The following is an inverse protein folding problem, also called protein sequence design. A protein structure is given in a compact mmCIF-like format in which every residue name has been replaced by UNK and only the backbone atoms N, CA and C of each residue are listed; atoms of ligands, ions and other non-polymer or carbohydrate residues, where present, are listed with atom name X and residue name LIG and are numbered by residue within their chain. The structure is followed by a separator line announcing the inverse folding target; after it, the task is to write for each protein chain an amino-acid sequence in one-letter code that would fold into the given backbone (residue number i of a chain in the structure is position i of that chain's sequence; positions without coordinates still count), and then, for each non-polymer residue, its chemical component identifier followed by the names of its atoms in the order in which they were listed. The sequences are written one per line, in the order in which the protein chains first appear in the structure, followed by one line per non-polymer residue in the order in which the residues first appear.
data_IF_306316488335
#
_entry.id   IF_306316488335
#
_cell.length_a   1.000
_cell.length_b   1.000
_cell.length_c   1.000
_cell.angle_alpha   90.00
_cell.angle_beta   90.00
_cell.angle_gamma   90.00
#
_symmetry.space_group_name_H-M   'P 1'
#
loop_
_entity.id
_entity.type
_entity.pdbx_description
1 polymer ?
#
# COMPACT_ATOMS: atom_id res chain seq x y z
N UNK A 1 38.52 21.51 -21.71
CA UNK A 1 38.36 20.02 -21.05
C UNK A 1 37.64 20.24 -20.34
N UNK A 2 35.91 19.14 -20.57
CA UNK A 2 34.85 18.72 -20.08
C UNK A 2 35.07 17.47 -19.23
N UNK A 3 35.03 17.94 -17.91
CA UNK A 3 35.47 16.65 -16.91
C UNK A 3 34.40 15.83 -17.16
N UNK A 4 33.40 14.77 -17.18
CA UNK A 4 32.94 13.67 -17.29
C UNK A 4 32.60 13.07 -15.86
N UNK A 5 32.44 13.63 -15.10
CA UNK A 5 32.36 12.70 -13.44
C UNK A 5 30.99 12.67 -13.53
N UNK A 6 30.19 11.17 -13.99
CA UNK A 6 29.00 10.57 -12.96
C UNK A 6 29.20 10.50 -11.39
N UNK A 7 28.71 11.22 -10.80
CA UNK A 7 28.88 10.86 -9.12
C UNK A 7 28.74 9.24 -9.44
N UNK A 8 29.09 8.79 -8.08
CA UNK A 8 29.12 7.19 -7.95
C UNK A 8 27.89 7.03 -7.32
N UNK A 9 26.41 6.90 -7.72
CA UNK A 9 25.49 6.41 -7.38
C UNK A 9 25.24 5.59 -5.80
N UNK A 10 25.77 6.42 -4.90
CA UNK A 10 25.59 5.64 -3.56
C UNK A 10 24.17 5.74 -2.76
N UNK A 11 24.09 4.02 -3.21
CA UNK A 11 22.80 3.57 -2.96
C UNK A 11 22.61 3.49 -1.72
N UNK A 12 22.07 3.20 -0.32
CA UNK A 12 22.22 3.25 0.69
C UNK A 12 21.42 2.21 0.96
N UNK A 13 21.68 1.27 1.18
CA UNK A 13 20.42 -0.28 1.88
C UNK A 13 20.14 -0.01 3.64
N UNK A 14 19.11 -0.30 3.73
CA UNK A 14 19.08 -0.17 5.44
C UNK A 14 18.56 -1.75 4.89
N UNK A 15 19.28 -2.87 5.86
CA UNK A 15 19.24 -4.36 5.76
C UNK A 15 19.44 -4.67 6.90
N UNK A 16 19.78 -4.33 8.24
CA UNK A 16 19.38 -4.39 9.61
C UNK A 16 18.22 -5.25 9.54
N UNK A 17 17.75 -6.74 10.16
CA UNK A 17 16.61 -7.28 9.95
C UNK A 17 15.75 -6.88 10.97
N UNK A 18 16.10 -5.81 12.53
CA UNK A 18 15.52 -5.19 13.41
C UNK A 18 14.72 -4.00 13.36
N UNK A 19 14.87 -3.43 12.02
CA UNK A 19 14.75 -1.63 11.27
C UNK A 19 13.47 -1.95 10.69
N UNK A 20 12.74 -1.02 10.99
CA UNK A 20 11.50 -0.77 10.64
C UNK A 20 11.24 0.95 10.49
N UNK A 21 11.07 1.32 8.92
CA UNK A 21 11.14 2.01 9.00
C UNK A 21 9.56 2.77 9.10
N UNK A 22 8.37 2.15 8.72
CA UNK A 22 7.47 2.44 8.72
C UNK A 22 6.84 1.85 9.92
N UNK A 23 7.28 1.65 11.68
CA UNK A 23 6.90 1.24 12.75
C UNK A 23 5.38 1.38 12.71
N UNK A 24 5.02 2.99 12.88
CA UNK A 24 3.80 3.72 12.84
C UNK A 24 2.72 3.25 12.24
N UNK A 25 2.59 2.48 10.81
CA UNK A 25 1.96 1.95 10.32
C UNK A 25 1.22 0.50 10.99
N UNK A 26 1.91 -0.03 12.09
CA UNK A 26 1.40 -1.30 13.20
C UNK A 26 0.19 -0.46 13.70
N UNK A 27 0.56 0.38 14.93
CA UNK A 27 -1.29 1.28 15.38
C UNK A 27 -2.04 1.40 14.12
N UNK A 28 -1.79 2.41 13.42
CA UNK A 28 -2.20 3.10 12.19
C UNK A 28 -3.64 1.78 11.52
N UNK A 29 -3.01 0.95 11.41
CA UNK A 29 -3.36 -0.15 9.95
C UNK A 29 -4.28 -0.64 11.49
N UNK A 30 -3.73 -1.51 12.76
CA UNK A 30 -4.86 -1.55 13.34
C UNK A 30 -5.86 -0.68 13.67
N UNK A 31 -5.60 0.37 14.16
CA UNK A 31 -6.68 1.36 13.83
C UNK A 31 -7.85 1.30 12.48
N UNK A 32 -7.35 1.64 11.75
CA UNK A 32 -8.04 1.75 9.98
C UNK A 32 -8.92 0.24 9.92
N UNK A 33 -8.20 -0.89 10.77
CA UNK A 33 -9.13 -2.34 10.63
C UNK A 33 -10.54 -1.97 11.62
N UNK A 34 -10.09 -1.58 12.56
CA UNK A 34 -11.34 -1.33 13.64
C UNK A 34 -12.22 -0.65 13.24
N UNK A 35 -11.98 0.32 12.75
CA UNK A 35 -12.82 1.84 11.84
C UNK A 35 -13.64 0.95 10.67
N UNK A 36 -12.80 -0.56 10.24
CA UNK A 36 -13.75 -0.85 8.93
C UNK A 36 -12.91 -0.87 7.45
N UNK A 37 -12.10 -0.64 7.65
CA UNK A 37 -11.67 -0.16 6.44
C UNK A 37 -11.65 -1.31 5.40
N UNK A 38 -10.98 -2.69 6.06
CA UNK A 38 -11.02 -3.82 5.25
C UNK A 38 -12.38 -4.39 4.57
N UNK A 39 -13.39 -4.15 5.85
CA UNK A 39 -14.69 -4.57 5.78
C UNK A 39 -15.41 -3.62 5.09
N UNK A 40 -15.44 -2.27 4.78
CA UNK A 40 -15.94 -1.83 3.90
C UNK A 40 -15.41 -1.81 2.19
N UNK A 41 -14.18 -2.38 2.11
CA UNK A 41 -13.55 -2.21 1.07
C UNK A 41 -14.12 -3.67 0.55
N UNK A 42 -14.33 -4.82 1.47
CA UNK A 42 -15.09 -6.06 0.37
C UNK A 42 -16.27 -6.22 0.40
N UNK A 43 -17.35 -5.10 1.16
CA UNK A 43 -18.35 -5.27 0.89
C UNK A 43 -18.54 -3.63 -0.13
N UNK A 44 -18.35 -3.36 -1.18
CA UNK A 44 -18.33 -1.76 -1.61
C UNK A 44 -17.33 -1.67 -3.28
N UNK A 45 -16.11 -2.14 -2.84
CA UNK A 45 -15.68 -2.24 -3.82
C UNK A 45 -15.79 -3.87 -4.92
N UNK A 46 -16.11 -3.78 -6.18
CA UNK A 46 -16.51 -4.80 -7.00
C UNK A 46 -15.49 -4.53 -7.72
N UNK A 47 -14.51 -5.41 -8.22
CA UNK A 47 -13.67 -5.25 -9.14
C UNK A 47 -13.68 -6.39 -9.88
N UNK A 48 -13.83 -6.91 -11.59
CA UNK A 48 -13.95 -7.79 -12.25
C UNK A 48 -12.58 -8.85 -11.95
N UNK A 49 -12.57 -9.65 -12.32
CA UNK A 49 -11.75 -10.82 -12.54
C UNK A 49 -11.16 -11.11 -11.36
N UNK A 50 -10.08 -12.29 -11.33
CA UNK A 50 -9.70 -12.84 -10.31
C UNK A 50 -9.06 -11.43 -9.50
N UNK A 51 -8.52 -10.14 -9.89
CA UNK A 51 -7.84 -9.14 -9.62
C UNK A 51 -8.82 -8.24 -8.56
N UNK A 52 -9.66 -8.77 -8.33
CA UNK A 52 -10.80 -8.04 -7.49
C UNK A 52 -10.54 -8.99 -6.27
N UNK A 53 -10.10 -10.28 -6.09
CA UNK A 53 -9.92 -10.87 -4.89
C UNK A 53 -9.20 -10.00 -3.77
N UNK A 54 -9.44 -10.41 -2.17
CA UNK A 54 -9.06 -9.47 -1.24
C UNK A 54 -9.20 -7.99 -1.49
N UNK A 55 -10.64 -7.26 -1.87
CA UNK A 55 -10.26 -6.19 -2.19
C UNK A 55 -10.15 -4.96 -1.32
N UNK A 56 -11.02 -5.23 -0.05
CA UNK A 56 -10.84 -4.58 1.19
C UNK A 56 -9.02 -4.27 1.73
N UNK A 57 -8.30 -5.76 2.02
CA UNK A 57 -6.52 -5.86 1.87
C UNK A 57 -6.04 -5.43 1.05
N UNK A 58 -6.50 -5.56 -0.19
CA UNK A 58 -5.93 -4.74 -1.48
C UNK A 58 -5.78 -3.42 -1.11
N UNK A 59 -7.09 -2.35 -0.80
CA UNK A 59 -7.23 -1.00 -0.61
C UNK A 59 -6.25 -0.75 0.55
N UNK A 60 -6.30 -1.52 1.45
CA UNK A 60 -5.60 -1.38 2.75
C UNK A 60 -4.50 -1.43 2.49
N UNK A 61 -3.78 -2.14 1.48
CA UNK A 61 -2.48 -2.05 1.47
C UNK A 61 -2.08 -0.69 0.76
N UNK A 62 -2.98 -0.33 -0.28
CA UNK A 62 -2.13 1.20 -0.85
C UNK A 62 -2.12 2.29 0.00
N UNK A 63 -3.00 2.41 1.21
CA UNK A 63 -3.66 3.46 2.33
C UNK A 63 -2.29 3.38 3.00
N UNK A 64 -1.70 2.13 3.47
CA UNK A 64 -0.83 2.13 4.07
C UNK A 64 0.69 2.27 3.41
N UNK A 65 0.86 2.73 2.39
CA UNK A 65 1.46 2.59 1.39
C UNK A 65 1.87 3.82 1.09
N UNK A 66 0.42 4.62 0.97
CA UNK A 66 0.30 6.23 1.34
C UNK A 66 0.62 7.14 2.33
N UNK A 67 0.58 6.26 3.67
CA UNK A 67 0.54 7.01 5.09
C UNK A 67 2.23 6.83 5.45
N UNK A 68 2.75 5.69 4.64
CA UNK A 68 4.25 6.01 4.78
C UNK A 68 5.11 6.45 3.65
N UNK A 69 4.08 7.43 3.04
CA UNK A 69 4.97 8.44 2.04
C UNK A 69 5.17 7.48 0.45
N UNK A 70 4.64 5.96 0.24
CA UNK A 70 4.10 5.91 -1.52
C UNK A 70 3.70 6.76 -2.33
N UNK A 71 4.48 7.40 -3.31
CA UNK A 71 3.69 8.36 -4.79
C UNK A 71 3.63 7.34 -5.35
N UNK A 72 4.34 6.03 -5.25
CA UNK A 72 4.08 5.37 -6.75
C UNK A 72 4.34 4.11 -6.72
N UNK A 73 3.57 3.35 -7.76
CA UNK A 73 3.28 1.93 -7.60
C UNK A 73 4.40 1.03 -6.85
N UNK A 74 5.64 1.08 -7.52
CA UNK A 74 7.24 1.02 -7.33
C UNK A 74 7.23 1.14 -5.94
N UNK A 75 7.20 2.13 -4.92
CA UNK A 75 7.11 2.66 -3.61
C UNK A 75 6.45 1.67 -2.80
N UNK A 76 5.80 1.03 -3.11
CA UNK A 76 4.83 0.12 -2.38
C UNK A 76 5.62 -1.01 -1.86
N UNK A 77 7.43 -1.42 -2.20
CA UNK A 77 8.07 -2.52 -2.17
C UNK A 77 8.64 -2.00 -0.47
N UNK A 78 8.07 -0.54 0.00
CA UNK A 78 8.74 -0.37 1.05
C UNK A 78 7.62 -1.26 2.49
N UNK A 79 6.87 -1.59 1.94
CA UNK A 79 6.14 -2.16 2.77
C UNK A 79 6.65 -3.96 3.13
N UNK A 80 7.31 -4.03 2.03
CA UNK A 80 8.70 -5.56 2.04
C UNK A 80 9.57 -5.23 2.59
N UNK A 81 9.59 -4.11 2.82
CA UNK A 81 11.36 -4.03 3.08
C UNK A 81 11.42 -3.96 4.65
N UNK A 82 13.13 -4.04 5.10
CA UNK A 82 13.32 -4.00 6.32
C UNK A 82 12.85 -5.45 7.35
N UNK A 83 12.11 -4.80 8.61
CA UNK A 83 11.85 -5.79 9.30
C UNK A 83 9.91 -5.87 9.05
N UNK A 84 9.84 -5.54 8.15
CA UNK A 84 8.47 -5.43 8.15
C UNK A 84 7.52 -6.58 7.74
N UNK A 85 8.02 -7.89 7.18
CA UNK A 85 7.74 -9.19 7.37
C UNK A 85 7.50 -9.81 8.25
N UNK A 86 8.16 -9.07 9.72
CA UNK A 86 7.91 -9.67 11.02
C UNK A 86 6.67 -9.18 11.68
N UNK A 87 6.06 -7.51 10.98
CA UNK A 87 5.05 -6.93 11.70
C UNK A 87 3.83 -7.30 10.61
N UNK A 88 3.46 -7.11 9.74
CA UNK A 88 2.33 -7.55 8.93
C UNK A 88 2.55 -8.75 8.13
N UNK A 89 1.73 -9.94 8.07
CA UNK A 89 1.42 -11.07 7.40
C UNK A 89 1.37 -10.52 5.75
N UNK A 90 2.26 -11.32 5.11
CA UNK A 90 2.12 -11.40 3.62
C UNK A 90 1.96 -10.11 3.10
N UNK A 91 2.51 -8.84 3.32
CA UNK A 91 2.65 -7.56 2.74
C UNK A 91 2.49 -8.09 0.74
N UNK A 92 1.47 -7.51 -0.01
CA UNK A 92 1.22 -7.31 -1.45
C UNK A 92 2.32 -6.92 -1.85
N UNK A 93 2.72 -7.44 -3.53
CA UNK A 93 4.13 -7.01 -3.74
C UNK A 93 3.33 -5.97 -5.05
N UNK A 94 4.37 -4.67 -4.93
CA UNK A 94 3.62 -3.91 -6.08
C UNK A 94 3.32 -4.51 -7.41
N UNK A 95 3.61 -5.61 -7.72
CA UNK A 95 2.85 -6.24 -9.16
C UNK A 95 1.33 -6.64 -8.71
N UNK A 96 1.14 -6.92 -7.78
CA UNK A 96 0.19 -7.34 -7.71
C UNK A 96 -1.36 -6.36 -7.13
N UNK A 97 -0.87 -5.46 -6.51
CA UNK A 97 -1.72 -4.16 -6.21
C UNK A 97 -1.98 -3.50 -8.15
N UNK A 98 -0.36 -3.24 -8.52
CA UNK A 98 -0.74 -2.27 -9.77
C UNK A 98 -1.77 -3.50 -10.95
N UNK A 99 -1.43 -4.55 -10.86
CA UNK A 99 -2.24 -5.30 -11.48
C UNK A 99 -4.09 -5.42 -11.10
N UNK A 100 -4.45 -4.96 -9.65
CA UNK A 100 -5.75 -4.27 -9.16
C UNK A 100 -6.13 -2.94 -9.49
N UNK A 101 -5.05 -2.18 -9.65
CA UNK A 101 -5.34 -1.05 -10.37
C UNK A 101 -5.68 -0.88 -11.46
N UNK A 102 -5.15 -1.32 -12.37
CA UNK A 102 -4.93 -1.52 -13.60
C UNK A 102 -6.83 -1.99 -14.08
N UNK A 103 -7.28 -2.69 -13.13
CA UNK A 103 -8.52 -2.93 -13.55
C UNK A 103 -9.90 -1.97 -13.25
N UNK A 104 -9.35 -0.59 -12.49
CA UNK A 104 -10.17 0.63 -11.93
C UNK A 104 -10.42 1.11 -13.70
N UNK A 105 -11.65 1.52 -13.08
CA UNK A 105 -12.24 3.29 -13.79
C UNK A 105 -13.13 3.93 -13.03
N UNK A 106 -13.43 4.87 -13.85
CA UNK A 106 -14.13 5.88 -13.07
C UNK A 106 -15.43 5.07 -11.79
N UNK A 107 -15.97 4.15 -12.27
CA UNK A 107 -17.11 3.45 -11.24
C UNK A 107 -16.20 2.94 -10.06
N UNK A 108 -14.91 2.50 -10.11
CA UNK A 108 -14.63 2.07 -9.32
C UNK A 108 -13.96 3.03 -8.14
N UNK A 109 -13.36 4.07 -8.65
CA UNK A 109 -13.13 5.34 -7.95
C UNK A 109 -14.26 5.83 -7.28
N UNK A 110 -15.50 5.87 -8.05
CA UNK A 110 -16.49 6.45 -7.00
C UNK A 110 -17.11 5.39 -6.24
N UNK A 111 -16.97 4.16 -6.01
CA UNK A 111 -16.90 3.52 -5.06
C UNK A 111 -16.02 3.31 -4.14
N UNK A 112 -14.29 3.96 -4.35
CA UNK A 112 -13.90 4.45 -2.91
C UNK A 112 -13.76 4.94 -2.89
N UNK A 113 -14.63 6.67 -3.07
CA UNK A 113 -15.12 7.76 -2.49
C UNK A 113 -16.55 7.30 -1.76
N UNK A 114 -16.68 6.56 -1.78
CA UNK A 114 -18.05 6.03 -1.15
C UNK A 114 -17.67 5.16 0.08
N UNK A 115 -16.50 4.40 -0.20
CA UNK A 115 -16.28 3.74 0.80
C UNK A 115 -15.29 5.02 2.13
N UNK A 116 -14.45 5.48 1.44
CA UNK A 116 -13.73 6.89 2.03
C UNK A 116 -15.07 7.72 3.14
N UNK A 117 -16.24 7.69 2.57
CA UNK A 117 -17.21 8.84 3.27
C UNK A 117 -17.82 8.03 4.43
N UNK A 118 -18.04 6.98 4.34
CA UNK A 118 -18.07 5.67 5.46
C UNK A 118 -17.52 5.34 6.47
N UNK A 119 -15.81 5.55 5.97
CA UNK A 119 -14.88 5.35 6.61
C UNK A 119 -14.66 6.56 7.69
N UNK A 120 -14.89 7.33 7.16
CA UNK A 120 -14.76 9.10 8.13
C UNK A 120 -15.71 9.37 9.48
N UNK A 121 -17.33 8.81 8.97
CA UNK A 121 -18.27 8.29 9.61
C UNK A 121 -18.47 7.51 10.98
N UNK A 122 -17.49 6.34 10.97
CA UNK A 122 -17.92 5.19 11.82
C UNK A 122 -16.87 5.35 13.38
#
# INVERSE_FOLDING_TARGET
MQLSHTLPVSFATFDEPNLVSGAGLVPLMKLADRAGLHRLGDEHLSVPTDKGSNGGVKLASLVAGMAAGADSIDDMALLRHGAMGTLFDRPYAPSTLGSFLRQFTFGHVRQTDAIASRFVRA
#
